data_IF_062880216752
#
_entry.id   IF_062880216752
#
_cell.length_a   1.000
_cell.length_b   1.000
_cell.length_c   1.000
_cell.angle_alpha   90.00
_cell.angle_beta   90.00
_cell.angle_gamma   90.00
#
_symmetry.space_group_name_H-M   'P 1'
#
loop_
_entity.id
_entity.type
_entity.pdbx_description
1 polymer ?
#
# COMPACT_ATOMS: atom_id res chain seq x y z
N UNK A 1 -5.55 4.87 6.09
CA UNK A 1 -5.87 5.76 7.50
C UNK A 1 -5.38 7.48 7.20
N UNK A 2 -6.99 8.25 7.24
CA UNK A 2 -6.43 9.26 7.60
C UNK A 2 -6.28 10.44 8.19
N UNK A 3 -6.49 10.18 9.31
CA UNK A 3 -5.74 11.02 10.14
C UNK A 3 -4.89 9.98 11.22
N UNK A 4 -3.69 10.13 11.79
CA UNK A 4 -2.93 9.85 12.96
C UNK A 4 -3.62 9.33 14.02
N UNK A 5 -5.07 8.78 14.24
CA UNK A 5 -5.65 8.00 15.01
C UNK A 5 -5.09 6.61 15.15
N UNK A 6 -6.04 5.52 15.01
CA UNK A 6 -5.82 4.07 15.69
C UNK A 6 -4.99 3.59 14.75
N UNK A 7 -4.48 2.48 15.60
CA UNK A 7 -3.25 1.54 14.99
C UNK A 7 -3.95 0.57 14.11
N UNK A 8 -5.20 0.25 14.12
CA UNK A 8 -5.86 -0.91 13.71
C UNK A 8 -6.16 -0.20 12.23
N UNK A 9 -6.84 -0.82 11.38
CA UNK A 9 -7.33 -0.27 10.01
C UNK A 9 -8.59 -1.02 10.41
N UNK A 10 -8.92 -0.52 10.28
CA UNK A 10 -10.96 -0.49 10.23
C UNK A 10 -11.38 -1.44 8.76
N UNK A 11 -12.12 -2.62 9.18
CA UNK A 11 -13.04 -2.96 8.32
C UNK A 11 -14.28 -1.98 8.05
N UNK A 12 -14.02 -1.31 6.94
CA UNK A 12 -15.14 -0.23 6.63
C UNK A 12 -15.38 -0.70 5.18
N UNK A 13 -16.46 0.01 4.76
CA UNK A 13 -16.83 0.04 3.29
C UNK A 13 -15.79 0.83 2.65
N UNK A 14 -15.99 0.76 1.77
CA UNK A 14 -14.94 1.37 0.59
C UNK A 14 -15.22 2.98 -0.17
N UNK A 15 -14.65 4.18 0.47
CA UNK A 15 -14.98 5.49 0.23
C UNK A 15 -14.04 6.08 -0.93
N UNK A 16 -14.77 5.91 -1.86
CA UNK A 16 -13.65 6.91 -3.25
C UNK A 16 -13.95 8.10 -2.91
N UNK A 17 -14.74 8.97 -1.94
CA UNK A 17 -13.82 10.31 -2.03
C UNK A 17 -13.79 10.68 -1.33
N UNK A 18 -13.43 10.11 -0.04
CA UNK A 18 -12.08 10.62 0.83
C UNK A 18 -10.91 10.07 1.11
N UNK A 19 -10.86 8.34 0.28
CA UNK A 19 -9.97 7.71 0.04
C UNK A 19 -10.35 6.48 1.49
N UNK A 20 -9.83 5.54 1.35
CA UNK A 20 -9.88 4.99 2.53
C UNK A 20 -8.79 3.79 2.77
N UNK A 21 -8.62 3.02 3.56
CA UNK A 21 -7.52 2.26 4.10
C UNK A 21 -8.20 0.96 4.76
N UNK A 22 -8.81 -0.10 4.15
CA UNK A 22 -8.96 -1.49 5.18
C UNK A 22 -8.37 -2.43 5.13
N UNK A 23 -8.60 -3.58 5.86
CA UNK A 23 -8.15 -4.98 6.23
C UNK A 23 -8.96 -6.37 5.76
N UNK A 24 -8.23 -6.98 4.57
CA UNK A 24 -9.18 -8.30 4.84
C UNK A 24 -8.47 -9.49 4.28
N UNK A 25 -8.86 -10.25 4.97
CA UNK A 25 -8.44 -12.01 4.87
C UNK A 25 -9.00 -12.62 3.50
N UNK A 26 -9.98 -12.50 2.75
CA UNK A 26 -10.61 -12.86 1.48
C UNK A 26 -10.69 -12.13 0.69
N UNK A 27 -9.66 -11.26 0.45
CA UNK A 27 -10.04 -10.06 -1.02
C UNK A 27 -9.62 -10.90 -2.59
N UNK A 28 -10.72 -10.67 -2.95
CA UNK A 28 -10.84 -11.15 -4.94
C UNK A 28 -10.09 -9.78 -5.69
N UNK A 29 -8.76 -10.32 -6.39
CA UNK A 29 -8.21 -9.54 -7.18
C UNK A 29 -9.24 -9.75 -8.67
N UNK A 30 -8.06 -9.10 -9.13
CA UNK A 30 -8.74 -9.02 -10.82
C UNK A 30 -8.80 -10.42 -11.22
N UNK A 31 -9.42 -10.66 -12.55
CA UNK A 31 -9.71 -11.88 -12.67
C UNK A 31 -10.57 -12.56 -11.85
N UNK A 32 -11.26 -12.45 -10.76
CA UNK A 32 -11.72 -13.06 -9.71
C UNK A 32 -10.88 -14.30 -8.97
N UNK A 33 -9.58 -13.58 -8.94
CA UNK A 33 -8.76 -14.30 -8.34
C UNK A 33 -8.61 -14.26 -6.76
N UNK A 34 -9.06 -15.31 -6.03
CA UNK A 34 -9.32 -15.43 -4.63
C UNK A 34 -7.84 -15.09 -3.91
N UNK A 35 -7.70 -14.91 -3.09
CA UNK A 35 -6.54 -14.47 -2.17
C UNK A 35 -6.52 -14.93 -0.83
N UNK A 36 -6.44 -15.80 0.13
CA UNK A 36 -6.48 -15.84 1.54
C UNK A 36 -5.56 -15.43 2.92
N UNK A 37 -4.39 -14.63 2.18
CA UNK A 37 -3.46 -13.78 2.69
C UNK A 37 -3.97 -12.21 3.38
N UNK A 38 -3.89 -12.22 4.15
CA UNK A 38 -4.07 -10.84 4.79
C UNK A 38 -3.81 -9.45 4.16
N UNK A 39 -4.22 -9.20 3.24
CA UNK A 39 -4.32 -7.73 2.87
C UNK A 39 -5.10 -6.78 3.21
N UNK A 40 -3.82 -5.52 2.91
CA UNK A 40 -4.22 -4.50 2.75
C UNK A 40 -4.95 -3.47 1.47
N UNK A 41 -6.30 -3.19 1.56
CA UNK A 41 -6.98 -2.59 0.54
C UNK A 41 -6.84 -0.88 0.81
N UNK A 42 -6.38 -0.13 -0.17
CA UNK A 42 -6.04 0.99 -0.73
C UNK A 42 -7.07 1.66 -1.25
N UNK A 43 -7.41 2.75 -1.02
CA UNK A 43 -8.68 3.65 -2.26
C UNK A 43 -8.10 4.77 -2.07
N UNK A 44 -7.47 5.40 -3.29
CA UNK A 44 -7.26 7.15 -2.85
C UNK A 44 -8.51 7.44 -3.42
N UNK A 45 -7.94 9.02 -2.53
CA UNK A 45 -9.35 9.91 -2.76
C UNK A 45 -9.56 10.16 -4.08
N UNK A 46 -10.84 11.12 -4.11
CA UNK A 46 -11.33 11.23 -5.60
C UNK A 46 -10.58 12.60 -6.15
N UNK A 47 -9.81 13.35 -7.25
CA UNK A 47 -9.33 13.96 -7.47
C UNK A 47 -8.19 13.91 -8.22
N UNK A 48 -7.51 14.73 -8.44
CA UNK A 48 -6.35 15.21 -9.62
C UNK A 48 -5.19 14.73 -8.82
N UNK A 49 -5.02 14.95 -7.45
CA UNK A 49 -3.78 14.33 -6.76
C UNK A 49 -4.21 13.17 -5.80
N UNK A 50 -5.35 12.33 -5.76
CA UNK A 50 -6.37 11.12 -5.30
C UNK A 50 -4.85 10.50 -4.33
N UNK A 51 -4.54 10.38 -3.09
CA UNK A 51 -3.67 9.99 -2.37
C UNK A 51 -3.97 8.89 -1.18
N UNK A 52 -3.80 8.11 -0.64
CA UNK A 52 -3.70 7.58 0.45
C UNK A 52 -2.59 7.23 0.91
N UNK A 53 -1.81 7.31 1.98
CA UNK A 53 -0.82 6.78 2.45
C UNK A 53 -1.07 6.57 4.31
N UNK A 54 -0.52 5.02 4.61
CA UNK A 54 -0.58 4.83 5.70
C UNK A 54 1.33 4.80 6.71
N UNK A 55 1.19 5.17 7.85
CA UNK A 55 2.37 5.27 8.27
C UNK A 55 2.47 3.64 9.52
N UNK A 56 3.63 3.12 9.24
CA UNK A 56 3.68 2.70 10.35
C UNK A 56 4.29 2.76 11.66
N UNK A 57 4.17 2.31 12.80
CA UNK A 57 5.32 2.64 13.96
C UNK A 57 6.64 1.79 13.49
N UNK A 58 7.64 2.53 14.11
CA UNK A 58 8.95 3.05 14.22
C UNK A 58 9.00 1.33 14.41
N UNK A 59 10.23 0.88 13.44
CA UNK A 59 11.02 -0.24 13.35
C UNK A 59 12.35 -0.28 13.26
N UNK A 60 13.32 -0.85 14.16
CA UNK A 60 14.77 -1.10 13.78
C UNK A 60 15.09 -1.59 12.85
N UNK A 61 15.66 -1.39 11.99
CA UNK A 61 16.00 -2.35 10.40
C UNK A 61 17.15 -3.34 11.04
N UNK A 62 17.69 -4.35 10.20
CA UNK A 62 18.89 -5.12 10.88
C UNK A 62 18.91 -5.68 9.00
N UNK A 63 20.12 -5.93 9.19
CA UNK A 63 20.60 -6.64 7.48
C UNK A 63 20.19 -7.43 7.27
N UNK A 64 19.84 -7.73 5.94
CA UNK A 64 18.54 -8.76 5.43
C UNK A 64 17.09 -8.59 5.27
N UNK A 65 16.95 -7.57 6.49
CA UNK A 65 15.33 -7.38 6.15
C UNK A 65 15.09 -6.53 5.09
N UNK A 66 13.75 -7.08 4.37
CA UNK A 66 13.14 -6.54 3.25
C UNK A 66 11.64 -6.33 3.33
N UNK A 67 11.16 -5.94 2.30
CA UNK A 67 9.91 -5.73 2.76
C UNK A 67 9.04 -6.43 1.54
N UNK A 68 8.75 -7.03 1.34
CA UNK A 68 7.38 -8.21 0.55
C UNK A 68 5.93 -7.94 0.65
N UNK A 69 5.47 -8.25 -0.84
CA UNK A 69 4.23 -7.71 -0.84
C UNK A 69 3.55 -8.39 -2.03
N UNK A 70 2.65 -8.50 -2.48
CA UNK A 70 1.59 -8.37 -4.12
C UNK A 70 0.75 -7.65 -4.27
N UNK A 71 0.96 -6.56 -5.16
CA UNK A 71 0.28 -5.71 -5.85
C UNK A 71 -0.37 -6.55 -6.64
N UNK A 72 -1.94 -5.94 -6.75
CA UNK A 72 -2.85 -5.96 -7.63
C UNK A 72 -4.13 -4.73 -7.51
N UNK A 73 -4.88 -4.82 -8.52
CA UNK A 73 -6.17 -4.35 -8.22
C UNK A 73 -7.18 -5.31 -7.94
N UNK A 74 -8.23 -4.62 -7.51
CA UNK A 74 -9.79 -5.32 -7.01
C UNK A 74 -10.46 -5.79 -7.99
N UNK A 75 -10.99 -6.85 -7.93
CA UNK A 75 -11.91 -7.11 -9.28
C UNK A 75 -12.89 -6.53 -9.47
N UNK A 76 -13.32 -6.59 -10.88
CA UNK A 76 -14.06 -5.83 -11.48
C UNK A 76 -13.94 -4.49 -11.52
N UNK A 77 -12.70 -4.07 -11.44
CA UNK A 77 -11.90 -2.92 -11.04
C UNK A 77 -11.58 -2.12 -12.19
N UNK A 78 -11.79 -2.53 -13.59
CA UNK A 78 -11.30 -2.35 -14.28
C UNK A 78 -10.38 -1.36 -15.37
N UNK A 79 -10.52 -0.27 -14.60
CA UNK A 79 -10.56 1.48 -14.72
C UNK A 79 -9.32 1.20 -13.69
N UNK A 80 -9.34 0.60 -13.00
CA UNK A 80 -7.67 0.72 -11.75
C UNK A 80 -6.73 1.39 -12.50
N UNK A 81 -5.81 2.11 -12.26
CA UNK A 81 -4.99 2.50 -12.91
C UNK A 81 -4.13 3.73 -11.11
N UNK A 82 -3.10 2.86 -10.64
CA UNK A 82 -2.31 3.13 -9.92
C UNK A 82 -1.22 3.11 -9.64
N UNK A 83 -0.24 4.65 -8.90
CA UNK A 83 1.30 4.16 -7.94
C UNK A 83 1.49 3.77 -6.88
N UNK A 84 1.85 2.56 -6.77
CA UNK A 84 2.02 2.14 -5.44
C UNK A 84 3.46 2.57 -4.85
N UNK A 85 3.74 3.46 -3.44
CA UNK A 85 5.10 3.50 -2.89
C UNK A 85 5.06 3.36 -1.70
N UNK A 86 6.47 2.90 -1.92
CA UNK A 86 7.02 2.27 -0.72
C UNK A 86 8.18 3.94 -0.12
N UNK A 87 7.93 4.28 1.17
CA UNK A 87 8.62 5.31 1.49
C UNK A 87 9.07 4.97 2.65
N UNK A 88 9.86 6.02 3.50
CA UNK A 88 10.19 6.05 4.95
C UNK A 88 10.49 7.13 5.04
N UNK A 89 10.61 7.63 6.81
CA UNK A 89 11.47 8.83 7.55
C UNK A 89 11.77 8.27 8.72
N UNK A 90 12.72 8.91 9.79
CA UNK A 90 13.40 8.90 10.38
C UNK A 90 12.01 9.68 11.48
N UNK A 91 12.15 8.62 12.46
CA UNK A 91 11.46 9.07 13.56
C UNK A 91 11.72 10.79 14.07
N UNK A 92 10.43 11.38 14.47
CA UNK A 92 10.41 13.05 14.34
C UNK A 92 10.50 13.57 13.26
N UNK A 93 11.31 12.99 12.18
CA UNK A 93 11.41 13.99 10.95
C UNK A 93 9.69 13.80 9.94
N UNK A 94 9.65 15.05 9.47
CA UNK A 94 8.63 15.10 8.29
C UNK A 94 8.62 14.95 6.94
N UNK A 95 9.97 14.80 7.01
CA UNK A 95 10.59 14.57 5.18
C UNK A 95 10.98 12.73 5.36
N UNK A 96 10.06 12.61 3.78
CA UNK A 96 9.79 10.91 3.50
C UNK A 96 10.95 11.18 2.34
N UNK A 97 11.87 9.85 2.32
CA UNK A 97 12.23 8.93 1.27
C UNK A 97 11.48 8.49 0.78
N UNK A 98 11.74 8.12 -0.48
CA UNK A 98 11.03 7.03 -1.52
C UNK A 98 12.52 5.87 -1.93
N UNK A 99 11.56 4.82 -1.40
CA UNK A 99 12.53 3.64 -1.75
C UNK A 99 12.19 2.86 -3.09
N UNK A 100 11.28 2.93 -3.39
CA UNK A 100 10.50 2.59 -4.47
C UNK A 100 9.03 2.37 -4.74
N UNK A 101 8.56 2.89 -6.11
CA UNK A 101 7.48 2.73 -6.86
C UNK A 101 7.34 2.03 -8.01
N UNK A 102 5.77 1.09 -7.90
CA UNK A 102 5.39 0.43 -8.65
C UNK A 102 3.99 1.13 -9.48
N UNK A 103 3.79 1.41 -10.87
CA UNK A 103 2.66 1.48 -11.40
C UNK A 103 1.99 0.07 -11.99
N UNK A 104 1.01 0.36 -11.82
CA UNK A 104 0.09 -1.02 -11.97
C UNK A 104 -1.33 -0.35 -12.48
N UNK A 105 -2.06 -1.54 -13.94
CA UNK A 105 -3.15 -0.78 -14.48
C UNK A 105 -3.73 -2.68 -14.17
N UNK A 106 -5.35 -2.51 -14.32
CA UNK A 106 -6.19 -3.33 -14.41
C UNK A 106 -6.01 -4.29 -15.61
N UNK A 107 -5.33 -5.66 -15.29
CA UNK A 107 -5.14 -6.94 -16.39
C UNK A 107 -3.13 -6.74 -16.48
N UNK A 108 -2.60 -6.25 -16.04
CA UNK A 108 -0.76 -6.40 -16.21
C UNK A 108 -0.17 -7.03 -15.39
N UNK A 109 -1.10 -7.79 -14.88
CA UNK A 109 -1.07 -9.09 -13.84
C UNK A 109 -0.95 -8.86 -12.52
N UNK A 110 -0.17 -9.70 -11.38
CA UNK A 110 -0.01 -9.20 -10.05
C UNK A 110 1.69 -9.09 -9.93
N UNK A 111 1.81 -8.04 -9.30
CA UNK A 111 3.67 -8.12 -8.93
C UNK A 111 3.90 -8.87 -7.61
N UNK A 112 5.16 -8.92 -7.58
CA UNK A 112 5.66 -9.49 -6.60
C UNK A 112 6.65 -8.73 -6.59
N UNK A 113 6.56 -7.94 -5.02
CA UNK A 113 7.58 -6.85 -5.04
C UNK A 113 8.48 -7.41 -3.75
N UNK A 114 9.49 -7.50 -3.68
CA UNK A 114 10.83 -7.84 -2.55
C UNK A 114 11.84 -6.52 -2.67
N UNK A 115 11.84 -5.73 -1.73
CA UNK A 115 12.89 -4.49 -1.90
C UNK A 115 13.58 -5.01 -0.49
N UNK A 116 15.03 -5.09 -0.49
CA UNK A 116 16.23 -4.98 0.19
C UNK A 116 15.78 -3.93 1.21
N UNK A 117 16.04 -3.99 2.49
CA UNK A 117 15.81 -2.76 3.46
C UNK A 117 17.39 -2.84 4.11
N UNK A 118 18.30 -3.54 3.52
CA UNK A 118 19.65 -3.58 4.27
C UNK A 118 20.23 -2.48 4.25
N UNK A 119 20.46 -1.38 3.33
CA UNK A 119 20.86 0.27 3.37
C UNK A 119 20.18 1.04 4.38
N UNK A 120 18.92 0.49 4.86
CA UNK A 120 18.83 0.63 6.28
C UNK A 120 18.94 0.72 7.65
N UNK A 121 20.34 -0.74 7.72
CA UNK A 121 20.30 -1.65 8.69
C UNK A 121 21.21 -1.17 9.71
N UNK A 122 20.87 -0.79 10.93
CA UNK A 122 20.71 -0.52 11.86
C UNK A 122 20.41 1.24 12.39
N UNK A 123 19.53 1.87 11.31
CA UNK A 123 18.82 2.60 11.66
C UNK A 123 17.38 2.23 12.51
N UNK A 124 16.51 3.63 13.00
CA UNK A 124 15.01 3.39 13.42
C UNK A 124 14.33 3.83 12.14
N UNK A 125 13.46 3.57 11.48
CA UNK A 125 12.48 4.16 10.85
C UNK A 125 10.75 4.11 10.83
N UNK A 126 10.01 4.93 10.26
CA UNK A 126 8.46 4.80 10.17
C UNK A 126 8.84 4.26 8.77
N UNK A 127 8.06 3.40 8.31
CA UNK A 127 7.59 2.93 6.46
C UNK A 127 6.15 3.43 6.76
N UNK A 128 5.86 3.74 5.22
CA UNK A 128 5.05 4.12 4.78
C UNK A 128 4.39 3.58 3.20
N UNK A 129 3.01 2.97 3.03
CA UNK A 129 2.58 2.39 1.99
C UNK A 129 1.45 3.16 1.45
N UNK A 130 1.83 3.99 0.05
CA UNK A 130 1.02 4.73 -0.31
C UNK A 130 0.76 4.44 -1.56
N UNK A 131 -0.88 4.87 -2.27
CA UNK A 131 -0.87 4.76 -3.36
C UNK A 131 -1.34 6.09 -3.65
N UNK A 132 -1.38 6.34 -4.97
CA UNK A 132 -1.79 7.37 -5.88
C UNK A 132 -2.64 7.06 -7.07
N UNK A 133 -3.53 7.80 -7.67
CA UNK A 133 -4.32 7.40 -8.59
C UNK A 133 -3.70 8.30 -9.75
N UNK A 134 -3.87 7.42 -11.07
CA UNK A 134 -3.22 7.94 -11.92
C UNK A 134 -4.13 8.53 -13.35
N UNK A 135 -4.91 9.50 -11.90
CA UNK A 135 -6.42 9.56 -13.03
C UNK A 135 -7.69 10.04 -12.22
N UNK A 136 -8.73 9.27 -13.09
CA UNK A 136 -9.59 9.32 -12.12
C UNK A 136 -9.53 8.21 -11.06
N UNK A 137 -9.67 8.11 -10.14
CA UNK A 137 -9.53 7.35 -8.85
C UNK A 137 -11.11 6.36 -9.02
N UNK A 138 -12.34 6.72 -9.49
CA UNK A 138 -13.53 6.12 -9.23
C UNK A 138 -13.59 4.48 -9.15
N UNK A 139 -12.39 3.85 -9.64
CA UNK A 139 -12.59 2.04 -9.48
C UNK A 139 -10.56 2.14 -9.12
N UNK A 140 -9.95 2.47 -8.41
CA UNK A 140 -9.06 2.27 -8.22
C UNK A 140 -8.79 1.70 -6.63
N UNK A 141 -9.33 0.46 -6.76
CA UNK A 141 -9.06 0.04 -5.52
C UNK A 141 -7.68 -0.98 -5.52
N UNK A 142 -7.00 -0.76 -4.83
CA UNK A 142 -4.90 -1.32 -4.93
C UNK A 142 -5.01 -1.80 -3.89
N UNK A 143 -4.75 -3.23 -3.84
CA UNK A 143 -4.63 -3.97 -2.79
C UNK A 143 -2.59 -4.61 -2.61
N UNK A 144 -2.40 -4.62 -1.68
CA UNK A 144 -1.36 -5.04 -0.90
C UNK A 144 -1.26 -6.19 0.10
N UNK A 145 -0.83 -7.43 -0.54
CA UNK A 145 -1.69 -8.80 -0.37
C UNK A 145 -0.10 -9.37 0.09
N UNK A 146 -0.30 -9.68 1.71
CA UNK A 146 0.81 -10.56 2.46
C UNK A 146 2.00 -9.59 2.56
N UNK A 147 1.69 -7.86 2.76
CA UNK A 147 2.49 -7.08 2.95
C UNK A 147 3.09 -6.98 4.14
N UNK A 148 4.48 -7.19 4.53
CA UNK A 148 5.28 -7.79 5.59
C UNK A 148 6.36 -7.63 4.88
N UNK A 149 6.96 -7.17 6.66
CA UNK A 149 8.77 -7.41 6.51
C UNK A 149 9.25 -8.58 6.60
N UNK A 150 10.40 -9.11 6.14
CA UNK A 150 11.13 -11.20 6.10
C UNK A 150 12.26 -10.55 6.74
N UNK A 151 12.96 -11.44 6.50
CA UNK A 151 14.30 -12.03 6.70
C UNK A 151 14.65 -12.89 5.94
#
# INVERSE_FOLDING_TARGET
RTNGGSIECPSMALDFKKGSIMRSYNPILEENYHEDEGTLITVPAEGGDGLVRGKYPAIKIKNGYAFAAILGCGDKQEKCSVTYELLYSYPGESKLYSINSWKKVYGDGFFDVYEDLSFLAGEEVNLYLAVSSDGNSSEDVAMWVAARITQ
#
